data_IF_805135827604
#
_entry.id   IF_805135827604
#
_cell.length_a   1.000
_cell.length_b   1.000
_cell.length_c   1.000
_cell.angle_alpha   90.00
_cell.angle_beta   90.00
_cell.angle_gamma   90.00
#
_symmetry.space_group_name_H-M   'P 1'
#
loop_
_entity.id
_entity.type
_entity.pdbx_description
1 polymer ?
#
# COMPACT_ATOMS: atom_id res chain seq x y z
N UNK A 1 -13.34 -42.97 20.89
CA UNK A 1 -13.79 -41.41 19.77
C UNK A 1 -12.79 -40.84 19.28
N UNK A 2 -13.37 -39.92 18.13
CA UNK A 2 -12.56 -39.33 17.13
C UNK A 2 -12.29 -37.67 18.05
N UNK A 3 -11.11 -37.62 17.27
CA UNK A 3 -10.40 -36.41 17.38
C UNK A 3 -10.16 -35.16 18.43
N UNK A 4 -8.86 -34.49 18.56
CA UNK A 4 -8.52 -33.52 17.16
C UNK A 4 -6.78 -33.20 17.35
N UNK A 5 -6.48 -33.82 16.44
CA UNK A 5 -4.34 -33.40 16.58
C UNK A 5 -4.65 -31.99 15.83
N UNK A 6 -4.30 -30.79 17.21
CA UNK A 6 -3.89 -29.40 16.68
C UNK A 6 -2.95 -29.14 17.14
N UNK A 7 -1.61 -29.09 16.89
CA UNK A 7 0.36 -28.98 17.10
C UNK A 7 -0.24 -27.21 17.46
N UNK A 8 0.68 -26.80 18.77
CA UNK A 8 0.68 -25.40 18.76
C UNK A 8 1.60 -24.46 17.63
N UNK A 9 1.05 -23.75 17.26
CA UNK A 9 1.73 -22.58 15.98
C UNK A 9 3.18 -22.65 16.73
N UNK A 10 3.85 -23.09 16.16
CA UNK A 10 5.62 -22.64 16.82
C UNK A 10 5.87 -21.01 16.24
N UNK A 11 6.30 -20.22 17.00
CA UNK A 11 6.68 -18.58 16.24
C UNK A 11 7.80 -18.88 15.49
N UNK A 12 7.88 -18.28 14.73
CA UNK A 12 8.64 -17.85 13.39
C UNK A 12 8.68 -16.64 12.88
N UNK A 13 8.95 -15.56 13.48
CA UNK A 13 9.30 -14.11 12.99
C UNK A 13 10.59 -14.78 12.32
N UNK A 14 11.03 -14.85 11.04
CA UNK A 14 12.23 -15.42 10.14
C UNK A 14 12.13 -13.90 9.01
N UNK A 15 13.15 -13.76 8.79
CA UNK A 15 13.43 -13.05 7.49
C UNK A 15 12.84 -12.19 7.11
N UNK A 16 13.47 -10.61 7.66
CA UNK A 16 12.62 -9.75 6.90
C UNK A 16 14.28 -8.62 6.28
N UNK A 17 15.27 -9.20 6.89
CA UNK A 17 16.65 -8.55 6.64
C UNK A 17 17.81 -9.42 6.49
N UNK A 18 18.01 -9.80 5.81
CA UNK A 18 18.79 -10.83 5.62
C UNK A 18 18.73 -10.80 4.01
N UNK A 19 20.54 -10.35 2.92
CA UNK A 19 20.29 -9.62 2.31
C UNK A 19 20.69 -10.81 0.77
N UNK A 20 19.84 -10.23 -0.73
CA UNK A 20 20.09 -10.87 -1.86
C UNK A 20 21.29 -10.31 -2.57
N UNK A 21 22.22 -11.26 -2.80
CA UNK A 21 22.97 -11.30 -3.59
C UNK A 21 22.40 -11.12 -5.11
N UNK A 22 21.11 -10.98 -5.52
CA UNK A 22 20.57 -10.96 -6.91
C UNK A 22 19.98 -9.66 -7.32
N UNK A 23 20.02 -8.53 -6.56
CA UNK A 23 19.09 -7.79 -6.82
C UNK A 23 19.78 -6.54 -8.21
N UNK A 24 21.03 -6.79 -8.67
CA UNK A 24 21.53 -6.12 -9.90
C UNK A 24 21.17 -6.90 -10.92
N UNK A 25 20.84 -7.75 -11.28
CA UNK A 25 20.56 -8.43 -12.22
C UNK A 25 19.10 -7.98 -12.39
N UNK A 26 17.95 -8.03 -11.38
CA UNK A 26 16.56 -7.56 -11.33
C UNK A 26 16.65 -6.39 -11.50
N UNK A 27 17.58 -5.43 -11.09
CA UNK A 27 17.68 -3.93 -11.24
C UNK A 27 17.61 -3.89 -12.44
N UNK A 28 18.08 -4.59 -13.80
CA UNK A 28 18.10 -4.15 -15.14
C UNK A 28 17.13 -4.46 -15.97
N UNK A 29 16.78 -5.76 -15.16
CA UNK A 29 15.08 -5.94 -15.93
C UNK A 29 14.37 -5.34 -15.45
N UNK A 30 14.17 -4.71 -14.12
CA UNK A 30 13.14 -3.66 -13.65
C UNK A 30 13.33 -2.08 -14.62
N UNK A 31 14.51 -2.40 -15.26
CA UNK A 31 14.78 -0.80 -16.33
C UNK A 31 13.81 -0.89 -17.17
N UNK A 32 14.16 -2.19 -18.03
CA UNK A 32 14.08 -2.30 -19.45
C UNK A 32 12.58 -2.65 -19.22
N UNK A 33 11.73 -2.95 -18.52
CA UNK A 33 10.22 -3.29 -18.09
C UNK A 33 9.82 -1.58 -18.24
N UNK A 34 10.16 -0.55 -17.18
CA UNK A 34 10.18 0.37 -17.20
C UNK A 34 10.30 1.03 -18.21
N UNK A 35 11.13 1.08 -19.45
CA UNK A 35 11.67 1.73 -20.71
C UNK A 35 10.78 1.30 -21.39
N UNK A 36 10.14 0.10 -21.48
CA UNK A 36 9.43 -0.47 -22.46
C UNK A 36 7.88 -0.21 -22.37
N UNK A 37 7.60 0.15 -21.17
CA UNK A 37 6.28 0.31 -20.62
C UNK A 37 5.78 2.24 -20.92
N UNK A 38 7.33 2.83 -20.56
CA UNK A 38 7.08 4.22 -21.26
C UNK A 38 7.17 4.59 -22.74
N UNK A 39 7.05 3.88 -23.17
CA UNK A 39 7.39 3.76 -24.87
C UNK A 39 6.38 3.11 -25.25
N UNK A 40 5.11 1.85 -24.68
CA UNK A 40 4.21 1.50 -24.96
C UNK A 40 3.29 0.97 -23.87
N UNK A 41 2.41 1.56 -23.92
CA UNK A 41 2.05 1.72 -22.34
C UNK A 41 0.96 0.17 -21.98
N UNK A 42 1.04 -0.53 -23.25
CA UNK A 42 0.12 -2.36 -22.35
C UNK A 42 0.97 -3.20 -22.37
N UNK A 43 2.81 -3.16 -22.18
CA UNK A 43 3.74 -3.51 -21.43
C UNK A 43 4.15 -2.98 -20.02
N UNK A 44 2.44 -2.74 -19.57
CA UNK A 44 3.03 -2.33 -18.15
C UNK A 44 2.52 -3.40 -17.21
N UNK A 45 1.91 -3.96 -17.88
CA UNK A 45 1.48 -5.59 -16.97
C UNK A 45 2.62 -6.41 -16.40
N UNK A 46 3.66 -6.53 -17.05
CA UNK A 46 5.13 -7.06 -16.45
C UNK A 46 5.18 -6.34 -15.47
N UNK A 47 5.50 -5.29 -15.08
CA UNK A 47 5.77 -4.05 -13.99
C UNK A 47 4.47 -4.40 -12.89
N UNK A 48 3.03 -4.95 -13.29
CA UNK A 48 1.92 -4.94 -12.50
C UNK A 48 2.25 -6.26 -11.44
N UNK A 49 2.36 -7.52 -12.66
CA UNK A 49 3.18 -8.43 -11.94
C UNK A 49 4.35 -8.57 -10.96
N UNK A 50 5.02 -7.91 -11.28
CA UNK A 50 6.28 -7.95 -10.43
C UNK A 50 6.31 -7.24 -9.07
N UNK A 51 5.00 -6.47 -9.23
CA UNK A 51 5.07 -5.45 -7.97
C UNK A 51 3.72 -5.39 -7.16
N UNK A 52 2.35 -6.11 -7.88
CA UNK A 52 1.21 -6.39 -7.23
C UNK A 52 0.78 -6.98 -5.47
N UNK A 53 1.65 -8.05 -5.70
CA UNK A 53 1.46 -8.18 -4.16
C UNK A 53 2.54 -7.80 -3.00
N UNK A 54 3.44 -6.68 -3.96
CA UNK A 54 4.15 -5.75 -2.80
C UNK A 54 3.49 -4.30 -2.45
N UNK A 55 2.66 -3.98 -3.69
CA UNK A 55 1.82 -3.41 -3.40
C UNK A 55 0.23 -3.34 -2.41
N UNK A 56 -0.13 -4.28 -2.60
CA UNK A 56 -1.22 -4.64 -2.28
C UNK A 56 -0.75 -4.77 -0.50
N UNK A 57 -0.08 -5.68 -0.33
CA UNK A 57 0.47 -5.70 1.15
C UNK A 57 0.50 -4.82 1.55
N UNK A 58 1.29 -3.69 1.14
CA UNK A 58 1.55 -2.68 1.54
C UNK A 58 0.21 -1.68 1.91
N UNK A 59 -0.83 -1.63 0.96
CA UNK A 59 -2.03 -1.02 0.91
C UNK A 59 -2.78 -1.71 2.62
N UNK A 60 -3.24 -3.44 1.74
CA UNK A 60 -3.93 -4.12 3.06
C UNK A 60 -3.40 -4.18 4.38
N UNK A 61 -2.22 -3.87 4.81
CA UNK A 61 -1.38 -3.43 6.20
C UNK A 61 -1.84 -1.87 6.66
N UNK A 62 -2.65 -1.14 5.74
CA UNK A 62 -3.06 0.44 6.12
C UNK A 62 -4.09 1.01 6.48
N UNK A 63 -4.88 -0.21 5.40
CA UNK A 63 -6.95 -0.02 5.63
C UNK A 63 -7.39 -1.06 5.84
N UNK A 64 -9.12 -0.56 6.08
CA UNK A 64 -9.64 -1.14 7.05
C UNK A 64 -10.47 -2.74 7.14
N UNK A 65 -10.69 -2.94 5.92
CA UNK A 65 -11.15 -3.87 5.04
C UNK A 65 -10.28 -4.32 3.61
N UNK A 66 -10.91 -5.76 2.78
CA UNK A 66 -9.89 -5.98 2.01
C UNK A 66 -10.80 -5.21 0.52
N UNK A 67 -11.90 -5.27 0.54
CA UNK A 67 -12.45 -4.17 -0.68
C UNK A 67 -11.82 -3.02 -0.63
N UNK A 68 -11.73 -1.85 0.34
CA UNK A 68 -10.93 -0.68 0.51
C UNK A 68 -9.37 -1.32 -0.16
N UNK A 69 -8.80 -1.98 0.29
CA UNK A 69 -7.56 -3.03 -0.42
C UNK A 69 -7.10 -2.54 -1.84
N UNK A 70 -8.43 -3.42 -2.44
CA UNK A 70 -8.41 -3.59 -3.90
C UNK A 70 -8.93 -2.79 -4.63
N UNK A 71 -9.51 -2.06 -4.11
CA UNK A 71 -9.99 -0.36 -4.82
C UNK A 71 -8.65 0.46 -4.62
N UNK A 72 -7.99 0.64 -3.49
CA UNK A 72 -7.05 1.73 -3.26
C UNK A 72 -5.77 1.05 -3.96
N UNK A 73 -5.23 -0.21 -4.11
CA UNK A 73 -4.37 -0.97 -4.95
C UNK A 73 -4.91 -0.61 -6.71
N UNK A 74 -6.22 -0.50 -6.53
CA UNK A 74 -6.58 -0.60 -8.21
C UNK A 74 -6.06 1.02 -8.80
N UNK A 75 -6.54 1.82 -7.37
CA UNK A 75 -6.11 3.76 -7.83
C UNK A 75 -4.84 3.91 -8.48
N UNK A 76 -3.75 3.20 -7.53
CA UNK A 76 -2.35 2.60 -7.32
C UNK A 76 -1.55 2.54 -8.71
N UNK A 77 -2.18 1.44 -9.08
CA UNK A 77 -1.78 0.87 -10.68
C UNK A 77 -2.13 1.54 -11.65
N UNK A 78 -3.31 2.72 -11.85
CA UNK A 78 -3.96 3.40 -12.37
C UNK A 78 -3.00 4.50 -12.72
N UNK A 79 -2.99 5.18 -11.50
CA UNK A 79 -1.91 6.19 -11.11
C UNK A 79 -0.38 6.38 -11.28
N UNK A 80 -0.21 5.03 -11.19
CA UNK A 80 1.20 4.26 -11.92
C UNK A 80 1.26 4.51 -13.41
N UNK A 81 0.37 3.93 -13.85
CA UNK A 81 0.47 3.92 -15.74
C UNK A 81 0.32 5.35 -16.18
N UNK A 82 -0.74 6.51 -15.38
CA UNK A 82 -0.77 7.24 -15.92
C UNK A 82 0.37 8.31 -15.46
N UNK A 83 0.88 8.00 -14.77
CA UNK A 83 2.27 8.92 -14.49
C UNK A 83 3.98 8.39 -15.37
N UNK A 84 3.61 6.94 -15.30
CA UNK A 84 4.78 6.39 -16.04
C UNK A 84 5.56 7.17 -16.94
N UNK A 85 5.07 7.77 -18.15
CA UNK A 85 5.76 8.74 -19.10
C UNK A 85 6.72 9.77 -18.76
N UNK A 86 6.23 9.89 -17.20
CA UNK A 86 7.49 11.45 -16.35
C UNK A 86 8.13 10.69 -15.25
N UNK A 87 7.90 9.42 -15.37
CA UNK A 87 9.15 8.74 -14.04
C UNK A 87 10.63 8.51 -14.74
N UNK A 88 11.32 8.79 -13.36
CA UNK A 88 12.76 9.21 -13.87
C UNK A 88 13.54 8.20 -12.48
N UNK A 89 14.49 7.83 -13.16
CA UNK A 89 15.57 7.18 -12.48
C UNK A 89 16.59 7.89 -11.25
N UNK A 90 15.80 8.51 -10.30
CA UNK A 90 16.53 8.92 -9.49
C UNK A 90 17.24 8.33 -8.60
N UNK A 91 18.44 7.23 -8.75
CA UNK A 91 19.28 6.82 -7.71
C UNK A 91 17.53 5.67 -6.35
N UNK A 92 16.65 5.14 -7.40
CA UNK A 92 15.87 5.00 -5.80
C UNK A 92 14.81 3.96 -6.97
N UNK A 93 14.68 2.36 -6.58
CA UNK A 93 14.38 1.35 -7.28
C UNK A 93 12.70 1.73 -7.48
N UNK A 94 12.21 1.29 -8.33
CA UNK A 94 10.36 1.77 -8.98
C UNK A 94 9.35 1.22 -7.96
N UNK A 95 9.97 0.59 -6.95
CA UNK A 95 9.63 -0.04 -6.17
C UNK A 95 8.98 0.83 -5.41
N UNK A 96 10.21 2.21 -4.90
CA UNK A 96 10.07 3.08 -3.77
C UNK A 96 9.20 4.04 -4.36
N UNK A 97 9.12 4.18 -5.35
CA UNK A 97 8.19 5.46 -6.63
C UNK A 97 6.58 5.02 -6.76
N UNK A 98 6.66 3.50 -6.74
CA UNK A 98 5.33 3.02 -6.69
C UNK A 98 4.32 3.16 -4.98
N UNK A 99 5.38 2.52 -4.26
CA UNK A 99 4.59 2.62 -2.60
C UNK A 99 4.67 4.09 -2.38
N UNK A 100 4.92 5.53 -3.18
CA UNK A 100 4.59 6.36 -2.66
C UNK A 100 3.46 7.24 -3.59
N UNK A 101 3.33 6.08 -4.56
CA UNK A 101 2.01 6.56 -5.02
C UNK A 101 0.63 5.99 -4.14
N UNK A 102 1.25 4.53 -3.66
CA UNK A 102 0.26 3.89 -2.82
C UNK A 102 -0.26 4.97 -0.97
N UNK A 103 1.37 5.66 -0.91
CA UNK A 103 1.13 6.27 0.41
C UNK A 103 0.19 7.33 0.33
N UNK A 104 0.20 7.98 -1.09
CA UNK A 104 -0.78 9.23 -1.40
C UNK A 104 -2.42 8.61 -1.65
N UNK A 105 -2.52 7.48 -2.27
CA UNK A 105 -3.84 6.72 -2.28
C UNK A 105 -4.62 6.35 -1.54
N UNK A 106 -3.76 5.98 -0.18
CA UNK A 106 -4.38 5.46 1.33
C UNK A 106 -4.50 6.63 1.81
N UNK A 107 -4.24 7.45 1.71
CA UNK A 107 -4.15 8.84 2.38
C UNK A 107 -5.47 10.25 1.64
N UNK A 108 -5.37 9.73 0.33
CA UNK A 108 -7.17 9.93 -0.82
C UNK A 108 -7.81 9.11 0.19
N UNK A 109 -8.36 8.16 0.26
CA UNK A 109 -9.24 7.16 0.59
C UNK A 109 -9.66 7.44 1.93
N UNK A 110 -8.65 7.79 3.04
CA UNK A 110 -8.68 8.31 4.36
C UNK A 110 -9.56 9.67 4.10
N UNK A 111 -9.40 10.39 3.77
CA UNK A 111 -10.01 12.00 3.12
C UNK A 111 -11.04 11.98 1.92
N UNK A 112 -11.58 10.87 1.87
CA UNK A 112 -12.77 10.37 0.58
C UNK A 112 -13.86 10.45 2.21
N UNK A 113 -13.25 9.01 2.77
CA UNK A 113 -14.02 8.53 3.62
C UNK A 113 -14.32 9.26 4.97
N UNK A 114 -13.73 10.03 5.27
CA UNK A 114 -13.86 10.88 6.19
C UNK A 114 -14.88 11.98 5.86
N UNK A 115 -14.96 12.52 4.91
CA UNK A 115 -15.66 13.61 3.59
C UNK A 115 -17.40 12.63 3.68
N UNK A 116 -16.77 11.56 3.42
CA UNK A 116 -18.36 11.07 3.77
C UNK A 116 -19.22 10.60 5.12
N UNK A 117 -18.31 10.12 5.76
CA UNK A 117 -19.29 10.79 7.28
C UNK A 117 -19.19 11.62 7.52
N UNK A 118 -18.67 13.00 6.82
CA UNK A 118 -19.03 14.20 7.55
C UNK A 118 -20.18 14.99 6.82
N UNK A 119 -20.81 13.83 5.13
CA UNK A 119 -21.92 14.31 5.05
C UNK A 119 -23.13 14.16 5.72
N UNK A 120 -23.72 15.22 6.70
CA UNK A 120 -24.77 15.17 7.53
C UNK A 120 -26.00 14.69 7.07
N UNK A 121 -26.45 13.43 7.64
CA UNK A 121 -27.65 12.81 7.39
C UNK A 121 -28.78 13.81 8.49
N UNK A 122 -27.40 13.83 9.36
CA UNK A 122 -28.42 15.11 10.82
C UNK A 122 -27.03 15.51 11.14
N UNK A 123 -27.31 16.74 11.73
CA UNK A 123 -27.06 17.55 13.10
C UNK A 123 -25.65 17.12 14.11
N UNK A 124 -24.55 17.51 13.48
CA UNK A 124 -23.96 18.34 14.75
C UNK A 124 -22.73 18.65 14.03
N UNK A 125 -21.55 19.56 13.91
CA UNK A 125 -20.82 20.51 13.75
C UNK A 125 -19.09 20.21 13.45
N UNK A 126 -18.58 20.58 12.65
CA UNK A 126 -16.93 20.59 12.64
C UNK A 126 -15.75 20.76 13.64
N UNK A 127 -14.82 19.92 13.41
CA UNK A 127 -13.05 20.03 12.72
C UNK A 127 -12.68 19.30 13.10
N UNK A 128 -11.51 19.09 13.04
CA UNK A 128 -10.31 19.90 12.06
C UNK A 128 -9.84 19.52 10.49
N UNK A 129 -9.11 19.77 9.16
CA UNK A 129 -8.13 19.67 8.63
C UNK A 129 -6.79 19.16 9.08
N UNK A 130 -6.20 18.09 8.49
CA UNK A 130 -4.62 18.18 8.76
C UNK A 130 -3.67 18.17 7.46
N UNK A 131 -2.38 19.07 7.11
CA UNK A 131 -2.01 18.26 5.93
C UNK A 131 -0.10 18.25 6.61
N UNK A 132 0.41 17.42 6.69
CA UNK A 132 1.95 17.27 6.41
C UNK A 132 1.99 15.43 6.48
N UNK A 133 2.92 15.18 5.67
CA UNK A 133 4.37 14.90 5.43
C UNK A 133 5.18 14.62 6.80
N UNK A 134 5.81 13.10 6.48
CA UNK A 134 6.15 12.72 7.64
C UNK A 134 5.31 12.50 8.98
N UNK A 135 4.56 11.11 8.85
CA UNK A 135 4.69 10.30 9.84
C UNK A 135 5.93 9.80 9.73
N UNK A 136 7.32 10.18 10.85
CA UNK A 136 8.15 9.22 10.75
C UNK A 136 8.45 9.92 12.44
N UNK A 137 8.81 9.05 13.44
CA UNK A 137 9.26 8.77 14.59
C UNK A 137 7.61 9.26 14.95
N UNK A 138 6.81 8.12 15.31
CA UNK A 138 5.45 8.20 16.29
C UNK A 138 5.36 6.80 16.56
N UNK A 139 5.15 6.45 17.38
CA UNK A 139 5.18 4.93 17.58
C UNK A 139 3.28 4.53 17.58
N UNK A 140 3.01 3.84 16.68
CA UNK A 140 1.18 3.21 16.55
C UNK A 140 0.42 3.65 17.59
N UNK A 141 -0.25 4.48 17.16
CA UNK A 141 -1.17 5.39 18.49
C UNK A 141 -2.28 4.80 18.60
N UNK A 142 -2.28 3.94 19.70
CA UNK A 142 -2.89 2.69 20.26
C UNK A 142 -4.60 3.21 20.90
N UNK A 143 -5.15 4.64 20.52
CA UNK A 143 -6.24 4.94 20.96
C UNK A 143 -7.27 5.11 19.89
N UNK A 144 -7.24 4.99 18.68
CA UNK A 144 -7.98 5.09 17.76
C UNK A 144 -8.80 4.04 16.80
N UNK A 145 -8.62 3.35 17.36
CA UNK A 145 -9.40 2.07 17.19
C UNK A 145 -10.02 1.65 18.54
N UNK A 146 -11.16 2.29 18.63
CA UNK A 146 -11.83 2.11 20.44
C UNK A 146 -12.63 0.31 20.58
N UNK A 147 -12.30 0.25 21.49
CA UNK A 147 -12.31 -1.31 21.80
C UNK A 147 -14.00 -1.79 22.37
N UNK A 148 -14.82 -1.29 20.92
CA UNK A 148 -16.39 -2.19 21.54
C UNK A 148 -16.26 -3.12 22.15
N UNK A 149 -16.61 -3.44 23.56
CA UNK A 149 -17.10 -4.69 23.87
C UNK A 149 -18.09 -4.02 25.14
N UNK A 150 -19.62 -4.50 24.94
CA UNK A 150 -20.57 -5.04 25.55
C UNK A 150 -20.50 -5.91 26.71
N UNK A 151 -20.99 -5.88 27.51
CA UNK A 151 -20.90 -6.60 28.89
C UNK A 151 -20.69 -5.83 30.20
#
# INVERSE_FOLDING_TARGET
MKAARRPARKSSAKGLHEGAPAEEGRGADERLLVESAQSDPAKFDALYELHFERAYAFVAGRVRDRATAEDVTSEVFHKALANLPSYEWRGAPFAAWLLRIAANAIVDQAKRAAREFSRPKDRWGSFPRFRSRWWRSDLWSSEVFGRSRSG
#
